data_IF_537248853044
#
_entry.id   IF_537248853044
#
_cell.length_a   1.000
_cell.length_b   1.000
_cell.length_c   1.000
_cell.angle_alpha   90.00
_cell.angle_beta   90.00
_cell.angle_gamma   90.00
#
_symmetry.space_group_name_H-M   'P 1'
#
loop_
_entity.id
_entity.type
_entity.pdbx_description
1 polymer ?
#
# COMPACT_ATOMS: atom_id res chain seq x y z
N UNK A 1 -16.47 -4.55 -6.98
CA UNK A 1 -15.14 -4.20 -6.97
C UNK A 1 -14.00 -5.56 -7.35
N UNK A 2 -14.83 -6.33 -8.88
CA UNK A 2 -13.69 -7.55 -9.49
C UNK A 2 -12.89 -7.15 -10.80
N UNK A 3 -13.51 -5.67 -11.24
CA UNK A 3 -12.69 -5.36 -12.35
C UNK A 3 -11.45 -5.38 -12.58
N UNK A 4 -10.90 -4.76 -11.48
CA UNK A 4 -9.77 -4.43 -11.59
C UNK A 4 -8.44 -5.86 -11.07
N UNK A 5 -9.13 -7.33 -10.80
CA UNK A 5 -8.45 -8.26 -10.91
C UNK A 5 -8.35 -8.85 -12.18
N UNK A 6 -9.39 -9.04 -12.91
CA UNK A 6 -9.54 -8.90 -14.47
C UNK A 6 -8.90 -8.69 -15.03
N UNK A 7 -8.53 -7.27 -15.22
CA UNK A 7 -7.43 -6.41 -15.54
C UNK A 7 -6.26 -6.88 -15.79
N UNK A 8 -5.98 -6.77 -14.51
CA UNK A 8 -4.62 -7.07 -13.87
C UNK A 8 -4.20 -8.57 -14.51
N UNK A 9 -5.07 -9.11 -15.09
CA UNK A 9 -5.04 -10.48 -15.15
C UNK A 9 -5.05 -11.08 -16.79
N UNK A 10 -5.36 -10.15 -18.09
CA UNK A 10 -5.97 -9.68 -19.28
C UNK A 10 -7.00 -10.31 -19.69
N UNK A 11 -8.38 -10.35 -18.23
CA UNK A 11 -9.18 -10.78 -18.40
C UNK A 11 -9.42 -12.27 -17.99
N UNK A 12 -8.29 -13.08 -18.11
CA UNK A 12 -8.14 -14.30 -17.37
C UNK A 12 -9.09 -14.59 -16.18
N UNK A 13 -10.02 -15.44 -16.24
CA UNK A 13 -11.06 -15.24 -15.48
C UNK A 13 -10.27 -16.05 -13.72
N UNK A 14 -9.91 -17.48 -14.39
CA UNK A 14 -9.08 -18.47 -13.04
C UNK A 14 -7.80 -17.81 -12.85
N UNK A 15 -7.22 -16.42 -13.21
CA UNK A 15 -5.84 -16.33 -12.85
C UNK A 15 -6.16 -14.81 -12.32
N UNK A 16 -7.21 -14.47 -12.76
CA UNK A 16 -8.43 -12.71 -12.02
C UNK A 16 -8.74 -13.57 -10.43
N UNK A 17 -9.50 -14.44 -10.88
CA UNK A 17 -10.98 -15.47 -8.94
C UNK A 17 -9.04 -15.91 -8.27
N UNK A 18 -7.79 -16.42 -8.70
CA UNK A 18 -6.98 -16.63 -7.82
C UNK A 18 -6.36 -15.69 -7.23
N UNK A 19 -6.43 -14.84 -8.35
CA UNK A 19 -5.65 -13.23 -7.41
C UNK A 19 -6.58 -12.90 -5.98
N UNK A 20 -7.71 -12.80 -6.69
CA UNK A 20 -8.59 -11.85 -5.53
C UNK A 20 -9.55 -13.04 -4.58
N UNK A 21 -8.73 -14.10 -4.46
CA UNK A 21 -8.86 -15.14 -3.41
C UNK A 21 -7.51 -14.75 -2.18
N UNK A 22 -6.52 -14.78 -2.79
CA UNK A 22 -5.54 -14.26 -1.99
C UNK A 22 -5.23 -12.87 -1.67
N UNK A 23 -6.04 -11.75 -2.27
CA UNK A 23 -6.18 -10.50 -1.96
C UNK A 23 -7.29 -10.37 -0.71
N UNK A 24 -8.04 -11.37 -0.79
CA UNK A 24 -9.18 -10.94 0.21
C UNK A 24 -8.69 -11.72 1.56
N UNK A 25 -7.91 -13.06 1.27
CA UNK A 25 -7.00 -13.59 2.40
C UNK A 25 -6.39 -12.54 3.02
N UNK A 26 -5.64 -11.93 2.28
CA UNK A 26 -4.91 -10.91 2.91
C UNK A 26 -5.08 -9.40 3.48
N UNK A 27 -6.55 -9.21 3.03
CA UNK A 27 -7.28 -8.06 3.37
C UNK A 27 -7.81 -8.78 4.53
N UNK A 28 -8.56 -9.60 4.88
CA UNK A 28 -9.12 -10.21 6.23
C UNK A 28 -7.97 -10.25 7.34
N UNK A 29 -6.83 -10.74 7.15
CA UNK A 29 -5.81 -11.14 8.02
C UNK A 29 -5.09 -9.60 8.16
N UNK A 30 -4.50 -8.41 7.29
CA UNK A 30 -4.18 -7.75 7.81
C UNK A 30 -4.67 -6.17 8.16
N UNK A 31 -5.99 -6.29 7.56
CA UNK A 31 -6.66 -4.80 7.73
C UNK A 31 -8.50 -5.22 7.69
N UNK A 32 -8.29 -5.75 9.19
CA UNK A 32 -9.76 -6.73 9.85
C UNK A 32 -10.59 -5.75 10.18
N UNK A 33 -10.64 -4.67 10.32
CA UNK A 33 -11.92 -3.17 10.03
C UNK A 33 -11.94 -2.94 8.82
N UNK A 34 -11.27 -3.46 7.60
CA UNK A 34 -12.07 -3.32 6.19
C UNK A 34 -11.08 -2.00 5.93
N UNK A 35 -10.25 -1.12 6.67
CA UNK A 35 -9.76 0.09 6.24
C UNK A 35 -8.57 0.59 7.71
N UNK A 36 -7.83 1.38 6.96
CA UNK A 36 -6.62 2.08 8.13
C UNK A 36 -6.82 3.38 7.94
N UNK A 37 -6.70 4.08 9.32
CA UNK A 37 -7.58 5.07 9.91
C UNK A 37 -6.39 6.37 9.73
N UNK A 38 -6.01 7.61 9.41
CA UNK A 38 -4.61 8.46 8.78
C UNK A 38 -4.68 8.27 10.67
N UNK A 39 -5.30 8.69 11.44
CA UNK A 39 -4.73 8.05 13.43
C UNK A 39 -4.29 6.75 13.70
N UNK A 40 -4.07 5.76 12.80
CA UNK A 40 -3.91 4.48 13.42
C UNK A 40 -1.96 4.99 12.83
N UNK A 41 -1.84 5.73 11.70
CA UNK A 41 -0.69 5.77 11.15
C UNK A 41 -0.24 7.66 11.13
N UNK A 42 -0.38 7.62 12.00
CA UNK A 42 -0.19 9.27 12.21
C UNK A 42 1.51 9.70 11.93
N UNK A 43 2.19 8.70 12.70
CA UNK A 43 3.21 8.67 12.68
C UNK A 43 4.68 8.24 11.48
N UNK A 44 3.67 7.83 10.68
CA UNK A 44 4.10 7.55 9.49
C UNK A 44 3.39 8.41 8.59
N UNK A 45 2.71 8.95 8.64
CA UNK A 45 2.08 10.16 7.83
C UNK A 45 3.02 11.26 7.95
N UNK A 46 3.17 11.88 9.06
CA UNK A 46 4.10 12.44 9.67
C UNK A 46 5.89 12.72 9.89
N UNK A 47 6.38 11.70 8.68
CA UNK A 47 7.36 11.30 8.18
C UNK A 47 7.66 11.88 6.62
N UNK A 48 6.29 11.94 5.96
CA UNK A 48 6.54 12.64 4.61
C UNK A 48 7.61 11.53 3.81
N UNK A 49 7.57 10.28 3.82
CA UNK A 49 8.22 9.72 2.87
C UNK A 49 7.91 9.25 2.17
N UNK A 50 6.55 9.58 1.60
CA UNK A 50 5.95 8.76 0.56
C UNK A 50 5.01 9.78 -0.45
N UNK A 51 5.21 10.38 -1.64
CA UNK A 51 4.06 11.20 -2.47
C UNK A 51 3.92 10.30 -3.73
N UNK A 52 2.84 10.83 -3.87
CA UNK A 52 1.88 10.22 -5.10
C UNK A 52 1.00 11.22 -5.74
N UNK A 53 1.98 11.77 -6.39
CA UNK A 53 1.30 12.78 -7.54
C UNK A 53 1.65 13.20 -9.29
N UNK A 54 1.87 11.53 -9.73
CA UNK A 54 1.80 11.77 -11.47
C UNK A 54 1.42 10.45 -11.65
N UNK A 55 1.70 10.21 -12.81
CA UNK A 55 1.54 9.60 -13.67
C UNK A 55 3.12 9.61 -15.03
N UNK A 56 3.74 8.17 -15.22
CA UNK A 56 4.48 8.23 -16.61
C UNK A 56 4.53 8.43 -17.75
N UNK A 57 4.93 8.71 -18.96
CA UNK A 57 4.22 8.99 -20.55
C UNK A 57 3.11 7.79 -20.65
N UNK A 58 3.32 6.62 -20.24
CA UNK A 58 2.13 5.28 -20.55
C UNK A 58 1.38 5.64 -19.61
N UNK A 59 0.85 6.80 -18.87
CA UNK A 59 -0.22 6.84 -17.83
C UNK A 59 0.18 5.90 -16.39
N UNK A 60 1.19 5.58 -16.18
CA UNK A 60 0.86 4.49 -15.19
C UNK A 60 1.27 5.41 -13.96
N UNK A 61 0.95 5.77 -12.64
CA UNK A 61 0.81 5.82 -11.05
C UNK A 61 2.09 6.27 -11.16
N UNK A 62 2.74 6.97 -10.42
CA UNK A 62 4.31 6.75 -10.59
C UNK A 62 4.18 7.22 -8.46
N UNK A 63 5.21 6.69 -7.51
CA UNK A 63 5.08 6.88 -6.17
C UNK A 63 6.24 7.28 -6.13
N UNK A 64 7.01 8.21 -5.14
CA UNK A 64 8.33 8.26 -4.61
C UNK A 64 8.51 7.94 -3.38
N UNK A 65 9.52 7.30 -2.85
CA UNK A 65 9.72 6.87 -1.27
C UNK A 65 11.21 7.63 -1.05
N UNK A 66 10.99 8.22 -0.29
CA UNK A 66 12.65 9.07 0.52
C UNK A 66 13.03 7.62 1.88
N UNK A 67 12.94 6.78 1.58
CA UNK A 67 14.23 6.06 2.38
C UNK A 67 14.70 6.80 3.76
N UNK A 68 15.57 7.79 3.39
CA UNK A 68 16.32 8.21 3.99
C UNK A 68 15.20 8.98 5.74
N UNK A 69 14.22 9.62 5.16
CA UNK A 69 13.03 9.43 6.22
C UNK A 69 12.36 8.12 6.60
N UNK A 70 12.67 7.50 6.50
CA UNK A 70 12.48 5.93 6.96
C UNK A 70 12.84 5.89 8.44
N UNK A 71 11.91 5.97 9.23
CA UNK A 71 11.83 5.33 11.28
C UNK A 71 11.08 4.24 11.65
N UNK A 72 11.48 3.43 11.63
CA UNK A 72 10.96 2.37 12.63
C UNK A 72 10.05 2.18 14.11
N UNK A 73 11.21 3.10 14.84
CA UNK A 73 10.95 3.53 16.03
C UNK A 73 9.96 4.87 16.29
N UNK A 74 8.79 4.85 17.25
CA UNK A 74 8.65 5.88 17.04
C UNK A 74 9.47 6.76 17.66
N UNK A 75 10.62 6.67 18.97
CA UNK A 75 11.21 7.33 19.63
C UNK A 75 12.65 8.31 18.74
N UNK A 76 12.78 7.43 17.29
CA UNK A 76 13.88 8.01 16.69
C UNK A 76 15.17 7.58 17.21
N UNK A 77 16.48 8.68 17.28
CA UNK A 77 17.69 8.22 17.87
C UNK A 77 17.88 7.79 19.16
N UNK A 78 17.22 8.03 20.05
CA UNK A 78 16.15 7.94 21.50
C UNK A 78 16.24 6.32 22.04
N UNK A 79 15.70 5.60 20.79
CA UNK A 79 15.64 3.97 20.77
C UNK A 79 17.29 3.40 20.70
N UNK A 80 18.39 3.90 20.66
CA UNK A 80 19.36 3.41 20.27
C UNK A 80 20.31 4.09 21.21
N UNK A 81 19.76 5.18 22.33
CA UNK A 81 20.30 5.17 23.68
C UNK A 81 20.19 4.23 24.83
#
# INVERSE_FOLDING_TARGET
>A
MIRRFLRARDLDVDKASTMFLKYLKWKHSFVPNGSVSPSEISDDLAQEKMYVQGVDKKGRPITVAFAAKHFQNKNGLDAFK
#
